data_IF_851874584357
#
_entry.id   IF_851874584357
#
_cell.length_a   1.000
_cell.length_b   1.000
_cell.length_c   1.000
_cell.angle_alpha   90.00
_cell.angle_beta   90.00
_cell.angle_gamma   90.00
#
_symmetry.space_group_name_H-M   'P 1'
#
loop_
_entity.id
_entity.type
_entity.pdbx_description
1 polymer ?
#
# COMPACT_ATOMS: atom_id res chain seq x y z
N UNK A 1 3.04 4.96 5.16
CA UNK A 1 2.62 4.00 6.09
C UNK A 1 1.56 3.27 5.79
N UNK A 2 1.08 2.20 5.42
CA UNK A 2 -0.38 0.96 5.87
C UNK A 2 -0.62 1.13 6.75
N UNK A 3 -1.96 1.53 6.66
CA UNK A 3 -3.14 1.27 7.36
C UNK A 3 -4.11 0.22 6.88
N UNK A 4 -4.30 -1.11 7.89
CA UNK A 4 -5.15 -2.44 7.59
C UNK A 4 -6.83 -1.84 8.15
N UNK A 5 -7.64 -1.98 7.37
CA UNK A 5 -9.23 -2.15 7.30
C UNK A 5 -9.37 -3.82 7.54
N UNK A 6 -10.39 -4.12 8.69
CA UNK A 6 -11.05 -5.67 8.48
C UNK A 6 -12.66 -5.32 8.07
N UNK A 7 -12.79 -6.74 7.46
CA UNK A 7 -13.96 -7.07 7.28
C UNK A 7 -14.28 -8.31 7.60
N UNK A 8 -15.64 -8.89 7.84
CA UNK A 8 -16.47 -9.19 8.24
C UNK A 8 -17.14 -10.22 7.23
N UNK A 9 -17.25 -11.28 7.14
CA UNK A 9 -18.31 -12.33 6.15
C UNK A 9 -18.31 -13.76 6.68
N UNK A 10 -19.36 -14.47 6.34
CA UNK A 10 -19.99 -15.82 7.14
C UNK A 10 -18.87 -16.61 5.95
N UNK A 11 -18.60 -17.88 7.07
CA UNK A 11 -17.72 -18.62 6.20
C UNK A 11 -18.40 -19.54 4.75
N UNK A 12 -19.28 -19.51 4.73
CA UNK A 12 -19.82 -20.04 3.45
C UNK A 12 -20.12 -19.16 2.72
N UNK A 13 -20.03 -18.05 2.71
CA UNK A 13 -19.64 -17.02 1.59
C UNK A 13 -18.16 -17.00 1.17
N UNK A 14 -17.73 -16.81 2.20
CA UNK A 14 -16.21 -16.69 1.82
C UNK A 14 -15.44 -17.71 0.98
N UNK A 15 -15.82 -19.39 1.72
CA UNK A 15 -15.81 -20.31 0.59
C UNK A 15 -15.88 -20.26 -0.47
N UNK A 16 -16.66 -19.72 -1.31
CA UNK A 16 -18.03 -19.37 -2.28
C UNK A 16 -16.98 -18.95 -3.24
N UNK A 17 -16.54 -17.82 -2.47
CA UNK A 17 -15.42 -16.70 -3.09
C UNK A 17 -14.19 -17.23 -3.54
N UNK A 18 -13.27 -17.80 -2.56
CA UNK A 18 -12.48 -18.48 -2.87
C UNK A 18 -12.43 -19.36 -3.91
N UNK A 19 -13.21 -20.50 -3.96
CA UNK A 19 -13.53 -21.21 -5.27
C UNK A 19 -13.31 -20.62 -6.06
N UNK A 20 -14.27 -19.81 -6.71
CA UNK A 20 -14.46 -19.03 -7.50
C UNK A 20 -13.38 -18.39 -8.38
N UNK A 21 -12.62 -17.59 -7.49
CA UNK A 21 -11.60 -17.01 -7.23
C UNK A 21 -10.24 -17.83 -7.84
N UNK A 22 -10.21 -19.04 -7.68
CA UNK A 22 -9.27 -20.52 -8.43
C UNK A 22 -10.06 -20.44 -9.12
N UNK A 23 -11.17 -20.36 -9.85
CA UNK A 23 -10.72 -20.42 -11.77
C UNK A 23 -10.48 -19.28 -12.59
N UNK A 24 -10.79 -18.19 -11.64
CA UNK A 24 -10.40 -17.08 -12.54
C UNK A 24 -8.56 -17.03 -12.17
N UNK A 25 -8.05 -17.97 -11.37
CA UNK A 25 -6.61 -18.02 -11.44
C UNK A 25 -6.19 -16.97 -10.12
N UNK A 26 -7.10 -15.94 -9.89
CA UNK A 26 -6.42 -14.78 -9.19
C UNK A 26 -7.01 -14.80 -7.09
N UNK A 27 -6.81 -13.89 -6.34
CA UNK A 27 -6.87 -14.25 -5.22
C UNK A 27 -7.70 -13.07 -4.78
N UNK A 28 -8.39 -13.47 -3.17
CA UNK A 28 -9.12 -12.52 -2.53
C UNK A 28 -8.65 -11.60 -2.00
N UNK A 29 -7.31 -11.60 -1.77
CA UNK A 29 -6.54 -10.72 -1.75
C UNK A 29 -6.41 -9.53 -2.77
N UNK A 30 -5.77 -9.97 -3.73
CA UNK A 30 -5.55 -9.05 -4.79
C UNK A 30 -6.78 -8.64 -5.30
N UNK A 31 -8.01 -9.40 -5.08
CA UNK A 31 -9.57 -8.42 -5.69
C UNK A 31 -9.57 -7.30 -5.03
N UNK A 32 -9.53 -7.77 -3.73
CA UNK A 32 -9.93 -6.27 -2.89
C UNK A 32 -8.92 -5.34 -2.59
N UNK A 33 -7.47 -5.50 -2.94
CA UNK A 33 -6.58 -4.54 -3.03
C UNK A 33 -6.81 -3.89 -4.41
N UNK A 34 -7.26 -4.54 -5.60
CA UNK A 34 -7.96 -3.71 -6.91
C UNK A 34 -9.27 -3.34 -6.23
N UNK A 35 -10.24 -3.23 -5.77
CA UNK A 35 -11.25 -2.98 -5.77
C UNK A 35 -10.78 -1.45 -4.70
N UNK A 36 -9.71 -1.31 -3.68
CA UNK A 36 -9.67 0.03 -3.09
C UNK A 36 -9.05 0.71 -3.85
N UNK A 37 -8.18 0.11 -4.22
CA UNK A 37 -7.78 1.44 -5.69
C UNK A 37 -8.87 2.12 -6.67
N UNK A 38 -9.50 1.56 -7.21
CA UNK A 38 -10.84 1.81 -7.98
C UNK A 38 -11.70 2.61 -6.74
N UNK A 39 -11.97 2.39 -5.65
CA UNK A 39 -12.67 2.90 -4.97
C UNK A 39 -12.03 4.82 -4.42
N UNK A 40 -10.69 4.56 -4.39
CA UNK A 40 -9.77 5.56 -4.29
C UNK A 40 -9.65 6.49 -5.26
N UNK A 41 -10.13 5.90 -6.61
CA UNK A 41 -10.09 6.67 -7.95
C UNK A 41 -11.45 7.10 -7.96
N UNK A 42 -12.74 6.37 -7.66
CA UNK A 42 -13.77 6.84 -7.39
C UNK A 42 -13.84 8.02 -6.92
N UNK A 43 -13.91 7.60 -5.51
CA UNK A 43 -14.28 8.86 -4.53
C UNK A 43 -13.12 9.76 -4.55
N UNK A 44 -12.49 9.72 -4.60
CA UNK A 44 -10.97 10.63 -4.03
C UNK A 44 -11.24 11.78 -6.00
N UNK A 45 -11.64 13.11 -5.69
CA UNK A 45 -11.56 13.99 -6.80
C UNK A 45 -9.72 14.16 -7.49
N UNK A 46 -9.85 13.81 -8.98
CA UNK A 46 -8.20 13.93 -9.16
C UNK A 46 -7.71 14.84 -8.54
N UNK A 47 -7.90 16.28 -7.90
CA UNK A 47 -6.94 17.62 -7.75
C UNK A 47 -6.63 17.44 -6.38
N UNK A 48 -7.46 16.64 -5.30
CA UNK A 48 -7.30 15.76 -4.00
C UNK A 48 -5.90 14.25 -4.55
N UNK A 49 -6.12 13.59 -5.29
CA UNK A 49 -5.09 12.23 -5.69
C UNK A 49 -3.54 13.17 -5.66
N UNK A 50 -3.75 14.26 -6.85
CA UNK A 50 -2.56 14.73 -7.23
C UNK A 50 -1.75 15.58 -5.87
N UNK A 51 -2.27 16.13 -4.63
CA UNK A 51 -1.98 16.20 -3.66
C UNK A 51 -1.39 15.66 -3.04
N UNK A 52 -1.68 14.32 -2.50
CA UNK A 52 -1.43 13.48 -2.14
C UNK A 52 -0.33 12.74 -2.44
N UNK A 53 -0.17 12.79 -3.96
CA UNK A 53 1.32 12.03 -4.56
C UNK A 53 2.08 12.80 -4.51
N UNK A 54 1.84 14.55 -4.56
CA UNK A 54 3.02 15.35 -4.53
C UNK A 54 3.31 15.60 -3.20
N UNK A 55 2.70 15.12 -1.82
CA UNK A 55 2.74 15.05 -0.53
C UNK A 55 3.65 13.96 -0.12
N UNK A 56 3.76 12.95 -0.79
CA UNK A 56 3.88 11.52 -0.78
C UNK A 56 5.55 11.33 -1.24
N UNK A 57 5.68 12.42 -2.15
CA UNK A 57 6.89 12.01 -3.03
C UNK A 57 7.87 13.22 -2.54
N UNK A 58 7.09 14.73 -1.13
CA UNK A 58 8.16 15.39 -0.57
C UNK A 58 8.43 14.67 0.92
N UNK A 59 8.14 13.81 0.89
CA UNK A 59 8.35 12.78 1.93
C UNK A 59 9.41 12.06 2.09
N UNK A 60 10.02 11.54 1.01
CA UNK A 60 11.40 11.25 0.85
C UNK A 60 12.04 11.97 1.52
N UNK A 61 12.87 11.24 2.67
CA UNK A 61 14.00 12.03 3.47
C UNK A 61 15.20 11.35 2.34
N UNK A 62 16.11 12.90 1.67
CA UNK A 62 17.38 12.80 1.25
C UNK A 62 17.94 11.96 1.84
N UNK A 63 18.82 11.14 1.71
CA UNK A 63 19.82 10.47 1.50
C UNK A 63 20.74 11.42 1.94
N UNK A 64 21.53 11.44 3.30
CA UNK A 64 22.41 12.31 3.67
C UNK A 64 23.12 11.42 4.53
N UNK A 65 24.03 10.94 3.66
CA UNK A 65 25.57 10.48 3.95
C UNK A 65 25.76 11.14 5.33
N UNK A 66 26.25 10.14 6.51
CA UNK A 66 27.63 10.65 7.48
C UNK A 66 27.48 9.70 8.26
N UNK A 67 28.65 8.29 7.67
CA UNK A 67 29.26 8.00 8.38
C UNK A 67 30.46 7.98 7.91
N UNK A 68 31.23 9.16 8.25
CA UNK A 68 32.33 9.06 8.57
C UNK A 68 32.64 9.64 10.21
N UNK A 69 32.82 8.62 10.80
CA UNK A 69 33.38 8.41 12.14
C UNK A 69 34.76 7.89 12.08
N UNK A 70 35.37 8.97 12.29
CA UNK A 70 36.76 8.64 13.36
C UNK A 70 37.37 7.32 12.45
N UNK A 71 38.63 7.75 11.85
CA UNK A 71 39.88 7.56 12.80
C UNK A 71 41.17 9.00 12.45
N UNK A 72 41.30 9.73 13.30
CA UNK A 72 42.51 10.36 13.29
C UNK A 72 42.85 10.10 14.22
N UNK A 73 44.44 9.86 13.97
CA UNK A 73 45.29 10.06 15.70
C UNK A 73 45.11 9.10 16.45
N UNK A 74 45.84 8.50 16.82
CA UNK A 74 47.56 9.07 17.05
C UNK A 74 48.84 8.01 17.24
N UNK A 75 49.70 8.00 17.77
CA UNK A 75 51.23 8.22 17.15
C UNK A 75 52.22 7.00 17.64
#
# INVERSE_FOLDING_TARGET
MKKSISVQISEEKLSAIEMYLEQKNTTLTAELDRYAEQLYGKIVPQNVREYIEKMSAQQKPRTRRSAQAADKSEP
#
